data_IF_635136708309
#
_entry.id   IF_635136708309
#
_cell.length_a   1.000
_cell.length_b   1.000
_cell.length_c   1.000
_cell.angle_alpha   90.00
_cell.angle_beta   90.00
_cell.angle_gamma   90.00
#
_symmetry.space_group_name_H-M   'P 1'
#
loop_
_entity.id
_entity.type
_entity.pdbx_description
1 polymer ?
#
# COMPACT_ATOMS: atom_id res chain seq x y z
N UNK A 1 12.06 31.78 17.66
CA UNK A 1 10.90 32.45 16.87
C UNK A 1 11.63 33.07 15.68
N UNK A 2 11.08 33.26 14.34
CA UNK A 2 11.36 33.24 13.36
C UNK A 2 12.62 32.80 12.31
N UNK A 3 12.91 32.01 11.89
CA UNK A 3 13.28 31.69 10.42
C UNK A 3 12.44 30.97 9.60
N UNK A 4 11.58 31.23 9.06
CA UNK A 4 10.60 30.56 8.09
C UNK A 4 9.50 31.62 7.31
N UNK A 5 10.56 32.26 6.38
CA UNK A 5 9.75 33.25 5.74
C UNK A 5 10.86 33.95 4.89
N UNK A 6 10.08 33.86 3.36
CA UNK A 6 11.16 34.11 2.07
C UNK A 6 11.81 33.38 1.33
N UNK A 7 11.14 32.16 0.30
CA UNK A 7 11.82 31.66 -1.10
C UNK A 7 10.00 31.34 -1.78
N UNK A 8 9.04 32.37 -1.82
CA UNK A 8 8.27 32.34 -2.80
C UNK A 8 8.93 32.77 -4.70
N UNK A 9 8.50 32.51 -5.48
CA UNK A 9 9.30 33.23 -6.79
C UNK A 9 10.56 32.55 -7.29
N UNK A 10 10.77 31.48 -7.76
CA UNK A 10 11.93 31.24 -8.74
C UNK A 10 11.68 30.37 -9.82
N UNK A 11 10.53 30.86 -10.74
CA UNK A 11 10.06 29.87 -11.89
C UNK A 11 11.27 29.44 -12.74
N UNK A 12 12.34 28.65 -12.02
CA UNK A 12 13.16 28.34 -12.92
C UNK A 12 12.27 27.40 -14.69
N UNK A 13 12.44 28.25 -15.76
CA UNK A 13 11.90 27.79 -16.70
C UNK A 13 13.36 26.69 -17.32
N UNK A 14 12.67 25.39 -16.40
CA UNK A 14 13.89 24.45 -17.04
C UNK A 14 13.30 23.74 -18.60
N UNK A 15 14.24 24.51 -19.76
CA UNK A 15 13.86 24.34 -20.87
C UNK A 15 14.43 22.51 -21.08
N UNK A 16 13.45 21.70 -20.82
CA UNK A 16 13.80 20.78 -20.70
C UNK A 16 13.25 19.83 -22.43
N UNK A 17 14.40 19.49 -23.24
CA UNK A 17 13.44 19.37 -24.66
C UNK A 17 13.59 18.10 -24.76
N UNK A 18 12.22 18.06 -23.31
CA UNK A 18 11.09 16.69 -23.59
C UNK A 18 9.81 16.93 -23.95
N UNK A 19 9.31 16.02 -24.93
CA UNK A 19 7.86 16.24 -26.10
C UNK A 19 6.98 16.35 -24.96
N UNK A 20 6.04 17.06 -25.90
CA UNK A 20 4.61 17.16 -25.12
C UNK A 20 3.35 16.61 -24.93
N UNK A 21 4.33 14.89 -25.47
CA UNK A 21 3.75 13.65 -24.87
C UNK A 21 3.97 13.24 -23.53
N UNK A 22 4.73 13.39 -22.52
CA UNK A 22 4.80 12.96 -21.26
C UNK A 22 3.82 12.70 -20.15
N UNK A 23 3.34 14.25 -20.23
CA UNK A 23 2.28 14.38 -19.33
C UNK A 23 0.95 13.74 -20.05
N UNK A 24 0.80 13.84 -20.83
CA UNK A 24 -0.42 13.23 -21.15
C UNK A 24 -0.63 11.25 -21.54
N UNK A 25 0.95 10.68 -20.96
CA UNK A 25 0.95 9.21 -20.79
C UNK A 25 0.39 8.95 -19.45
N UNK A 26 0.51 9.51 -18.12
CA UNK A 26 0.27 8.93 -16.72
C UNK A 26 -0.86 9.49 -16.92
N UNK A 27 -1.75 10.33 -17.44
CA UNK A 27 -3.40 10.40 -17.22
C UNK A 27 -3.83 8.98 -18.15
N UNK A 28 -3.39 8.51 -19.45
CA UNK A 28 -3.94 7.98 -20.01
C UNK A 28 -4.34 6.31 -19.45
N UNK A 29 -3.45 5.95 -18.07
CA UNK A 29 -3.57 4.76 -17.59
C UNK A 29 -5.11 4.56 -17.17
N UNK A 30 -5.99 5.30 -16.35
CA UNK A 30 -7.47 5.48 -15.83
C UNK A 30 -8.27 5.55 -16.49
N UNK A 31 -8.08 6.72 -17.34
CA UNK A 31 -9.36 6.81 -18.67
C UNK A 31 -8.78 7.45 -20.10
N UNK A 32 -9.72 7.73 -20.94
CA UNK A 32 -9.20 8.12 -22.25
C UNK A 32 -10.25 9.01 -22.51
N UNK A 33 -9.40 10.36 -23.34
CA UNK A 33 -10.62 11.65 -23.08
C UNK A 33 -11.39 11.00 -24.32
N UNK A 34 -12.59 11.36 -24.87
CA UNK A 34 -13.87 11.22 -25.55
C UNK A 34 -13.65 12.43 -26.55
N UNK A 35 -13.13 13.25 -26.18
CA UNK A 35 -13.36 14.39 -27.04
C UNK A 35 -14.09 15.64 -25.94
N UNK A 36 -14.51 16.76 -27.05
CA UNK A 36 -14.78 18.40 -26.56
C UNK A 36 -16.49 17.66 -27.29
N UNK A 37 -17.43 18.13 -26.02
CA UNK A 37 -19.04 18.12 -26.44
C UNK A 37 -19.72 19.17 -25.63
N UNK A 38 -21.03 19.19 -26.02
CA UNK A 38 -21.98 20.20 -25.45
C UNK A 38 -22.11 19.82 -24.02
N UNK A 39 -21.71 20.69 -23.18
CA UNK A 39 -22.37 20.02 -21.47
C UNK A 39 -23.96 19.36 -21.22
N UNK A 40 -24.89 19.66 -21.75
CA UNK A 40 -26.45 19.18 -22.46
C UNK A 40 -26.55 17.89 -22.21
N UNK A 41 -25.17 17.09 -22.47
CA UNK A 41 -25.51 15.66 -22.62
C UNK A 41 -25.54 14.43 -20.99
N UNK A 42 -24.71 15.62 -20.44
CA UNK A 42 -24.41 14.65 -18.98
C UNK A 42 -25.11 15.87 -17.51
N UNK A 43 -25.46 15.02 -16.72
CA UNK A 43 -26.00 16.12 -15.26
C UNK A 43 -25.22 15.55 -14.73
N UNK A 44 -24.53 16.91 -14.04
CA UNK A 44 -23.76 17.48 -12.67
C UNK A 44 -23.97 16.49 -11.59
N UNK A 45 -22.80 15.98 -10.97
CA UNK A 45 -22.94 15.05 -9.92
C UNK A 45 -21.97 15.99 -9.05
N UNK A 46 -21.55 17.52 -8.77
CA UNK A 46 -21.14 18.31 -7.72
C UNK A 46 -22.26 18.14 -6.49
N UNK A 47 -21.80 18.46 -5.32
CA UNK A 47 -21.96 17.54 -4.17
C UNK A 47 -22.60 16.33 -3.84
N UNK A 48 -23.32 15.01 -4.60
CA UNK A 48 -23.02 14.19 -4.67
C UNK A 48 -22.26 13.23 -3.91
N UNK A 49 -20.88 13.68 -3.87
CA UNK A 49 -19.50 12.64 -3.26
C UNK A 49 -19.05 13.87 -2.62
N UNK A 50 -18.36 13.49 -1.37
CA UNK A 50 -18.00 13.91 -0.76
C UNK A 50 -16.15 14.40 -1.33
N UNK A 51 -15.54 14.21 -2.46
CA UNK A 51 -14.58 14.67 -2.98
C UNK A 51 -15.06 15.87 -3.78
N UNK A 52 -16.56 16.12 -4.52
CA UNK A 52 -16.64 17.04 -5.29
C UNK A 52 -17.04 18.47 -4.03
N UNK A 53 -17.51 17.95 -3.09
CA UNK A 53 -18.07 18.93 -1.99
C UNK A 53 -17.35 20.51 -2.10
N UNK A 54 -17.49 21.32 -1.88
CA UNK A 54 -16.79 22.65 -2.27
C UNK A 54 -17.60 23.88 -3.31
N UNK A 55 -17.42 24.81 -2.58
CA UNK A 55 -18.16 25.96 -3.38
C UNK A 55 -17.58 26.49 -4.29
N UNK A 56 -16.25 26.15 -4.90
CA UNK A 56 -15.43 26.46 -6.16
C UNK A 56 -14.82 25.40 -6.35
N UNK A 57 -15.44 24.87 -7.85
CA UNK A 57 -14.49 23.84 -8.86
C UNK A 57 -13.53 24.28 -9.89
N UNK A 58 -13.22 25.51 -10.40
CA UNK A 58 -12.49 26.27 -11.09
C UNK A 58 -10.97 25.98 -10.37
N UNK A 59 -11.00 26.21 -8.98
CA UNK A 59 -9.75 26.09 -8.63
C UNK A 59 -9.79 24.71 -7.70
N UNK A 60 -10.45 24.04 -8.13
CA UNK A 60 -10.43 22.46 -7.92
C UNK A 60 -9.09 21.40 -7.59
N UNK A 61 -8.32 21.67 -7.19
CA UNK A 61 -7.10 20.44 -7.63
C UNK A 61 -7.20 18.96 -8.14
N UNK A 62 -6.82 18.57 -9.03
CA UNK A 62 -7.30 17.43 -9.16
C UNK A 62 -9.11 17.11 -9.54
N UNK A 63 -8.87 18.06 -9.95
CA UNK A 63 -10.87 17.86 -10.44
C UNK A 63 -10.69 16.54 -11.07
N UNK A 64 -10.11 16.38 -12.71
CA UNK A 64 -10.36 15.68 -13.67
C UNK A 64 -10.32 13.96 -12.69
N UNK A 65 -9.18 13.88 -12.37
CA UNK A 65 -8.97 12.78 -10.46
C UNK A 65 -10.34 12.70 -9.82
N UNK A 66 -10.70 13.41 -9.14
CA UNK A 66 -11.86 14.05 -8.44
C UNK A 66 -13.06 13.26 -8.93
N UNK A 67 -13.21 13.58 -10.22
CA UNK A 67 -14.29 13.26 -10.93
C UNK A 67 -14.59 11.95 -11.78
N UNK A 68 -13.30 11.03 -11.69
CA UNK A 68 -13.54 10.24 -12.48
C UNK A 68 -13.86 9.10 -11.32
N UNK A 69 -13.46 9.38 -9.74
CA UNK A 69 -13.37 8.63 -8.62
C UNK A 69 -14.95 8.92 -8.07
N UNK A 70 -15.22 9.77 -8.32
CA UNK A 70 -16.90 9.82 -7.93
C UNK A 70 -17.69 9.84 -8.97
N UNK A 71 -17.54 9.47 -10.41
CA UNK A 71 -18.32 8.92 -11.21
C UNK A 71 -18.01 7.26 -10.68
N UNK A 72 -17.13 6.81 -10.40
CA UNK A 72 -16.95 5.31 -10.20
C UNK A 72 -17.83 5.39 -9.12
N UNK A 73 -17.42 6.02 -7.97
CA UNK A 73 -18.29 5.60 -6.56
C UNK A 73 -19.89 5.99 -7.10
N UNK A 74 -20.58 6.18 -8.27
CA UNK A 74 -21.77 6.05 -8.60
C UNK A 74 -22.29 5.09 -9.32
N UNK A 75 -21.82 4.26 -10.10
CA UNK A 75 -21.12 3.09 -10.82
C UNK A 75 -21.30 3.46 -12.33
N UNK A 76 -20.48 4.39 -12.61
CA UNK A 76 -20.81 5.46 -13.88
C UNK A 76 -19.26 5.05 -14.45
N UNK A 77 -19.06 4.85 -15.84
CA UNK A 77 -17.98 4.51 -16.74
C UNK A 77 -17.77 5.34 -17.69
N UNK A 78 -18.66 6.61 -18.05
CA UNK A 78 -18.27 8.14 -18.59
C UNK A 78 -18.67 8.78 -17.87
N UNK A 79 -17.74 10.07 -17.46
CA UNK A 79 -17.51 11.23 -16.61
C UNK A 79 -17.43 12.25 -17.76
N UNK A 80 -17.36 13.52 -17.38
CA UNK A 80 -17.26 14.78 -18.40
C UNK A 80 -16.91 15.87 -17.26
N UNK A 81 -16.16 16.52 -17.58
CA UNK A 81 -15.76 18.51 -16.65
C UNK A 81 -16.26 19.48 -17.94
N UNK A 82 -17.04 20.19 -17.09
CA UNK A 82 -17.51 21.78 -18.00
C UNK A 82 -17.07 22.95 -17.21
N UNK A 83 -17.10 24.20 -17.30
CA UNK A 83 -16.82 25.35 -16.36
C UNK A 83 -15.50 24.90 -15.52
N UNK A 84 -14.27 24.70 -16.28
CA UNK A 84 -13.03 24.87 -15.80
C UNK A 84 -13.13 23.66 -14.72
N UNK A 85 -13.68 22.76 -14.66
CA UNK A 85 -13.26 21.95 -13.23
C UNK A 85 -14.58 21.21 -12.82
N UNK A 86 -16.21 21.74 -13.08
CA UNK A 86 -17.44 21.02 -13.08
C UNK A 86 -17.65 19.53 -13.43
N UNK A 87 -17.74 18.90 -12.10
CA UNK A 87 -18.20 17.24 -12.66
C UNK A 87 -19.62 17.06 -13.17
N UNK A 88 -19.49 16.45 -13.55
CA UNK A 88 -20.58 15.33 -14.54
C UNK A 88 -20.51 14.53 -15.05
N UNK A 89 -21.58 13.68 -14.52
CA UNK A 89 -21.92 12.04 -15.36
C UNK A 89 -23.52 11.01 -15.02
N UNK A 90 -23.54 9.95 -15.36
CA UNK A 90 -24.64 9.17 -15.28
C UNK A 90 -24.77 8.25 -15.48
N UNK A 91 -25.78 6.85 -15.51
CA UNK A 91 -25.49 5.80 -15.82
C UNK A 91 -25.59 5.59 -16.85
N UNK A 92 -26.46 6.35 -17.63
CA UNK A 92 -26.47 6.20 -19.11
C UNK A 92 -25.40 7.08 -20.17
N UNK A 93 -24.47 7.62 -19.51
CA UNK A 93 -23.42 8.13 -19.78
C UNK A 93 -22.64 7.74 -20.95
N UNK A 94 -22.91 6.29 -21.60
CA UNK A 94 -21.71 5.62 -22.45
C UNK A 94 -23.24 5.80 -23.64
N UNK A 95 -24.13 6.37 -23.71
CA UNK A 95 -25.05 6.13 -25.03
C UNK A 95 -25.96 7.66 -24.94
N UNK A 96 -25.29 8.75 -24.05
CA UNK A 96 -25.75 9.85 -24.01
C UNK A 96 -25.25 10.98 -23.86
N UNK A 97 -23.60 11.17 -23.92
CA UNK A 97 -23.06 12.38 -23.74
C UNK A 97 -22.72 13.00 -24.97
N UNK A 98 -22.97 12.51 -26.22
CA UNK A 98 -22.66 13.11 -27.03
C UNK A 98 -24.46 13.47 -27.85
N UNK A 99 -25.11 13.53 -27.49
CA UNK A 99 -26.47 14.19 -27.22
C UNK A 99 -26.99 15.50 -27.83
N UNK A 100 -25.83 16.57 -27.29
CA UNK A 100 -25.66 17.87 -26.90
C UNK A 100 -24.73 18.36 -28.56
N UNK A 101 -24.56 17.23 -29.03
CA UNK A 101 -23.27 17.25 -29.98
C UNK A 101 -22.27 17.73 -29.61
N UNK A 102 -21.05 17.94 -30.38
CA UNK A 102 -19.78 18.45 -30.35
C UNK A 102 -19.35 19.76 -30.08
N UNK A 103 -18.80 20.66 -29.46
CA UNK A 103 -18.34 21.44 -29.04
C UNK A 103 -17.10 21.91 -29.13
N UNK A 104 -16.21 22.81 -28.90
CA UNK A 104 -14.89 23.70 -29.61
C UNK A 104 -14.42 24.36 -28.32
N UNK A 105 -14.71 24.17 -27.07
CA UNK A 105 -14.31 24.85 -26.08
C UNK A 105 -13.30 24.30 -25.11
N UNK A 106 -12.52 23.30 -25.14
CA UNK A 106 -11.71 22.38 -24.16
C UNK A 106 -10.90 23.07 -24.47
N UNK A 107 -10.20 23.36 -25.54
CA UNK A 107 -8.56 23.43 -26.13
C UNK A 107 -7.55 23.92 -24.83
N UNK A 108 -8.05 25.01 -24.20
CA UNK A 108 -7.72 25.97 -23.09
C UNK A 108 -7.56 25.21 -21.46
N UNK A 109 -8.09 24.18 -21.21
CA UNK A 109 -8.72 23.82 -20.27
C UNK A 109 -8.20 22.93 -19.36
N UNK A 110 -6.96 22.14 -19.96
CA UNK A 110 -6.13 21.25 -19.58
C UNK A 110 -6.96 19.67 -19.82
N UNK A 111 -8.02 19.52 -20.58
CA UNK A 111 -9.18 18.61 -19.85
C UNK A 111 -10.26 18.87 -18.92
N UNK A 112 -10.50 20.12 -18.44
CA UNK A 112 -11.07 20.25 -17.07
C UNK A 112 -12.59 21.11 -17.92
N UNK A 113 -12.57 21.12 -19.46
CA UNK A 113 -13.75 21.84 -20.21
C UNK A 113 -14.17 23.50 -19.72
N UNK A 114 -14.72 24.08 -20.72
CA UNK A 114 -14.19 25.05 -21.41
C UNK A 114 -16.25 25.76 -20.68
N UNK A 115 -16.29 27.53 -20.84
CA UNK A 115 -17.82 27.72 -20.40
C UNK A 115 -18.13 27.37 -22.00
N UNK A 116 -19.52 26.75 -21.56
CA UNK A 116 -20.37 25.77 -22.45
C UNK A 116 -19.97 24.68 -23.97
N UNK A 117 -18.73 24.15 -22.75
CA UNK A 117 -18.17 23.11 -23.50
C UNK A 117 -17.45 21.97 -22.41
N UNK A 118 -18.04 20.55 -22.55
CA UNK A 118 -17.46 19.48 -21.84
C UNK A 118 -16.64 18.89 -22.66
N UNK A 119 -15.23 18.57 -21.92
CA UNK A 119 -14.42 17.53 -21.91
C UNK A 119 -14.76 16.52 -21.17
N UNK A 120 -15.16 15.12 -22.23
CA UNK A 120 -15.47 13.96 -21.76
C UNK A 120 -14.33 12.73 -22.02
N UNK A 121 -14.56 11.91 -20.38
CA UNK A 121 -13.48 10.88 -20.19
C UNK A 121 -14.85 9.19 -20.11
N UNK A 122 -13.82 8.26 -20.30
CA UNK A 122 -14.38 6.90 -19.97
C UNK A 122 -13.25 6.57 -19.92
N UNK A 123 -13.96 5.50 -18.57
CA UNK A 123 -13.17 4.63 -17.88
C UNK A 123 -12.12 3.50 -18.63
N UNK A 124 -10.75 3.66 -18.26
CA UNK A 124 -9.84 2.63 -19.01
C UNK A 124 -10.33 1.28 -18.60
N UNK A 125 -10.67 0.00 -20.12
CA UNK A 125 -11.03 -1.44 -19.84
C UNK A 125 -9.73 -2.09 -18.19
N UNK A 126 -8.95 -1.55 -17.87
CA UNK A 126 -8.04 -1.66 -16.75
C UNK A 126 -8.32 -1.39 -15.37
N UNK A 127 -9.28 -0.31 -15.83
CA UNK A 127 -9.71 0.14 -13.88
C UNK A 127 -11.41 0.67 -14.41
N UNK A 128 -12.22 0.19 -15.29
CA UNK A 128 -13.53 -0.11 -15.15
C UNK A 128 -13.83 -1.34 -13.82
N UNK A 129 -13.01 -2.12 -13.86
CA UNK A 129 -13.89 -3.40 -12.82
C UNK A 129 -13.70 -2.46 -11.62
N UNK A 130 -13.55 -1.38 -10.99
CA UNK A 130 -13.70 -0.63 -9.76
C UNK A 130 -14.91 -0.23 -10.10
N UNK A 131 -15.16 0.79 -11.34
CA UNK A 131 -16.06 1.71 -11.23
C UNK A 131 -17.47 1.02 -11.14
N UNK A 132 -17.14 -0.96 -11.18
CA UNK A 132 -18.51 -1.17 -11.31
C UNK A 132 -18.81 -2.74 -10.45
N UNK A 133 -17.74 -2.44 -9.24
CA UNK A 133 -17.67 -3.03 -8.03
C UNK A 133 -19.32 -3.27 -7.61
N UNK A 134 -20.62 -2.10 -7.95
CA UNK A 134 -21.69 -2.05 -7.52
C UNK A 134 -22.75 -3.42 -7.19
N UNK A 135 -23.60 -3.22 -6.62
CA UNK A 135 -24.68 -4.25 -6.52
C UNK A 135 -25.98 -3.46 -6.54
N UNK A 136 -26.89 -4.57 -7.45
CA UNK A 136 -28.30 -3.91 -7.55
C UNK A 136 -28.78 -2.07 -7.85
N UNK A 137 -27.64 -1.96 -8.80
CA UNK A 137 -27.66 -0.67 -9.04
C UNK A 137 -26.85 0.33 -8.21
N UNK A 138 -26.17 0.22 -7.03
CA UNK A 138 -25.96 0.87 -6.49
C UNK A 138 -24.95 0.97 -6.07
N UNK A 139 -23.59 2.03 -5.33
CA UNK A 139 -22.49 1.33 -5.16
C UNK A 139 -22.55 0.69 -3.47
N UNK A 140 -21.23 -0.17 -3.83
CA UNK A 140 -21.53 -1.04 -2.32
C UNK A 140 -20.76 0.23 -1.36
N UNK A 141 -21.25 0.83 -0.59
CA UNK A 141 -20.56 0.63 1.02
C UNK A 141 -19.50 -0.06 1.15
N UNK A 142 -18.13 0.49 0.69
CA UNK A 142 -17.36 -0.27 0.85
C UNK A 142 -17.31 -0.47 2.69
N UNK A 143 -17.64 -1.17 3.50
CA UNK A 143 -17.39 -1.64 4.85
C UNK A 143 -15.99 -1.81 5.45
N UNK A 144 -15.25 -2.02 4.45
CA UNK A 144 -13.67 -1.80 4.69
C UNK A 144 -13.02 -0.99 3.70
N UNK A 145 -12.53 -0.26 4.22
CA UNK A 145 -11.48 0.83 3.54
C UNK A 145 -10.28 0.96 4.56
N UNK A 146 -8.91 1.62 4.14
CA UNK A 146 -7.89 1.17 4.90
C UNK A 146 -6.42 2.24 4.70
N UNK A 147 -6.01 2.40 5.69
CA UNK A 147 -5.03 3.69 5.83
C UNK A 147 -3.94 3.10 5.88
N UNK A 148 -3.31 3.51 4.71
CA UNK A 148 -1.85 2.48 4.67
C UNK A 148 -0.38 3.40 4.65
N UNK A 149 0.72 2.93 5.43
CA UNK A 149 1.69 3.74 5.82
C UNK A 149 2.89 2.78 5.11
N UNK A 150 3.28 3.92 4.45
CA UNK A 150 4.91 3.19 3.72
C UNK A 150 6.22 3.53 4.79
N UNK A 151 6.29 2.91 5.37
CA UNK A 151 7.73 3.13 6.04
C UNK A 151 9.42 2.55 5.63
N UNK A 152 9.69 3.58 4.74
CA UNK A 152 10.62 3.38 4.38
C UNK A 152 12.28 3.47 4.97
N UNK A 153 12.85 2.93 5.02
CA UNK A 153 14.56 2.51 5.77
C UNK A 153 15.12 3.94 4.46
N UNK A 154 15.73 4.93 4.58
CA UNK A 154 16.91 5.69 3.93
C UNK A 154 18.08 5.71 4.83
N UNK A 155 19.05 4.79 5.40
CA UNK A 155 19.70 4.93 6.41
C UNK A 155 20.91 4.33 5.43
N UNK A 156 22.22 4.64 5.60
CA UNK A 156 23.24 4.16 4.68
C UNK A 156 23.55 3.04 4.66
N UNK A 157 22.66 1.98 5.24
CA UNK A 157 23.01 0.68 4.75
C UNK A 157 22.62 0.28 3.75
N UNK A 158 21.60 0.59 3.30
CA UNK A 158 20.62 0.69 1.73
C UNK A 158 21.50 1.56 0.92
N UNK A 159 21.74 1.07 -0.51
CA UNK A 159 22.74 1.88 -0.91
C UNK A 159 21.89 2.90 -2.34
N UNK A 160 22.37 4.12 -2.35
CA UNK A 160 21.19 4.91 -3.12
C UNK A 160 20.74 4.34 -4.39
N UNK A 161 21.60 3.63 -4.79
CA UNK A 161 20.41 2.61 -6.58
C UNK A 161 19.33 1.66 -5.79
N UNK A 162 19.74 1.02 -4.77
CA UNK A 162 18.61 0.18 -3.34
C UNK A 162 17.63 1.35 -3.23
N UNK A 163 17.65 2.19 -3.00
CA UNK A 163 16.66 3.23 -2.30
C UNK A 163 15.88 4.01 -3.23
N UNK A 164 16.63 4.33 -4.71
CA UNK A 164 15.71 4.71 -6.38
C UNK A 164 15.06 3.57 -6.51
N UNK A 165 15.19 2.07 -6.39
CA UNK A 165 14.60 1.16 -6.51
C UNK A 165 12.95 0.47 -5.92
N UNK A 166 13.35 1.29 -4.67
CA UNK A 166 12.46 1.01 -3.48
C UNK A 166 11.18 2.35 -3.25
N UNK A 167 11.64 3.42 -3.94
CA UNK A 167 10.74 4.55 -4.12
C UNK A 167 10.17 4.06 -5.13
N UNK A 168 10.82 3.32 -6.21
CA UNK A 168 9.67 2.71 -7.90
C UNK A 168 8.82 1.86 -6.86
N UNK A 169 9.38 0.98 -6.19
CA UNK A 169 8.34 -0.04 -5.89
C UNK A 169 6.95 0.54 -4.92
N UNK A 170 7.40 1.82 -3.96
CA UNK A 170 6.07 2.46 -3.25
C UNK A 170 5.21 3.13 -4.59
N UNK A 171 5.64 3.73 -5.48
CA UNK A 171 5.36 4.42 -6.82
C UNK A 171 3.90 3.23 -7.02
N UNK A 172 4.51 1.85 -7.48
CA UNK A 172 4.19 0.88 -7.90
C UNK A 172 3.06 0.35 -7.52
N UNK A 173 3.47 0.13 -5.80
CA UNK A 173 2.26 -0.54 -4.49
C UNK A 173 0.83 0.81 -5.29
N UNK A 174 1.01 2.09 -5.00
CA UNK A 174 0.11 2.90 -5.15
C UNK A 174 -0.62 2.48 -6.60
N UNK A 175 -0.10 2.13 -7.50
CA UNK A 175 -0.93 1.97 -8.80
C UNK A 175 -1.34 0.37 -8.43
N UNK A 176 -1.42 -0.51 -7.28
CA UNK A 176 -2.34 -1.92 -7.71
C UNK A 176 -3.33 -1.65 -6.51
N UNK A 177 -3.71 -0.15 -5.98
CA UNK A 177 -4.68 -0.47 -5.19
C UNK A 177 -6.15 0.01 -6.12
N UNK A 178 -6.68 -0.87 -5.61
CA UNK A 178 -8.51 -0.86 -6.51
C UNK A 178 -9.32 -0.32 -5.24
N UNK A 179 -9.25 0.41 -4.51
CA UNK A 179 -10.27 1.11 -4.01
C UNK A 179 -9.67 2.84 -4.17
N UNK A 180 -10.87 3.88 -4.07
CA UNK A 180 -10.43 5.24 -4.00
C UNK A 180 -10.64 5.29 -2.63
N UNK A 181 -10.97 4.71 -1.96
CA UNK A 181 -11.62 4.82 -0.37
C UNK A 181 -10.39 4.96 0.28
N UNK A 182 -9.02 3.95 0.14
CA UNK A 182 -8.03 3.45 0.60
C UNK A 182 -7.02 5.11 0.59
N UNK A 183 -6.25 5.36 1.76
CA UNK A 183 -5.24 6.25 1.56
C UNK A 183 -3.94 5.78 2.04
N UNK A 184 -2.68 6.44 1.02
CA UNK A 184 -1.46 5.95 1.61
C UNK A 184 -1.01 7.44 2.15
N UNK A 185 0.37 7.11 3.16
CA UNK A 185 0.95 8.09 3.85
C UNK A 185 2.52 7.72 3.50
N UNK A 186 3.44 8.06 3.72
CA UNK A 186 5.04 7.75 3.18
C UNK A 186 6.00 8.53 4.59
N UNK A 187 6.63 7.60 5.23
CA UNK A 187 7.44 8.17 6.02
C UNK A 187 8.79 7.38 5.05
N UNK A 188 9.96 8.07 5.59
CA UNK A 188 11.37 7.94 5.61
C UNK A 188 11.81 7.82 7.15
N UNK A 189 13.28 6.97 7.14
CA UNK A 189 13.39 6.78 8.64
C UNK A 189 14.90 6.38 8.41
N UNK A 190 16.25 6.89 9.17
CA UNK A 190 17.33 7.03 9.25
C UNK A 190 17.89 7.04 10.65
N UNK A 191 18.26 7.67 11.33
CA UNK A 191 18.69 8.36 12.67
C UNK A 191 17.25 8.71 13.53
N UNK A 192 16.63 9.17 12.55
CA UNK A 192 15.20 9.44 12.68
C UNK A 192 14.32 9.64 11.80
N UNK A 193 12.59 9.42 12.20
CA UNK A 193 11.92 9.22 11.62
C UNK A 193 11.10 10.48 10.86
N UNK A 194 10.44 10.81 10.02
CA UNK A 194 9.96 12.00 8.95
C UNK A 194 8.57 11.96 8.16
N UNK A 195 7.56 11.97 8.67
CA UNK A 195 6.49 12.15 7.76
C UNK A 195 6.54 13.16 5.98
N UNK A 196 6.84 12.60 5.17
CA UNK A 196 7.07 13.00 3.66
C UNK A 196 5.50 13.46 3.21
N UNK A 197 4.64 12.22 3.04
CA UNK A 197 3.52 12.18 2.68
C UNK A 197 2.46 12.02 3.98
N UNK A 198 1.48 12.66 3.92
CA UNK A 198 0.37 12.65 5.28
C UNK A 198 -0.69 11.78 4.43
N UNK A 199 -1.66 10.63 5.25
CA UNK A 199 -2.95 10.05 4.75
C UNK A 199 -3.93 10.95 4.18
N UNK A 200 -3.89 12.22 4.33
CA UNK A 200 -4.97 13.00 4.04
C UNK A 200 -4.38 14.15 3.03
N UNK A 201 -3.33 13.81 2.29
CA UNK A 201 -2.59 15.01 1.28
C UNK A 201 -2.81 14.83 -0.09
N UNK A 202 -3.27 13.20 -0.49
CA UNK A 202 -3.53 12.39 -1.68
C UNK A 202 -4.94 12.06 -1.62
N UNK A 203 -5.31 11.26 -2.87
CA UNK A 203 -6.35 10.12 -2.95
C UNK A 203 -5.46 9.70 -4.36
N UNK A 204 -6.16 8.01 -4.08
CA UNK A 204 -5.52 6.79 -4.71
C UNK A 204 -5.74 7.67 -6.61
N UNK A 205 -3.98 7.34 -6.69
CA UNK A 205 -4.29 7.83 -8.52
C UNK A 205 -4.25 9.04 -8.81
N UNK A 206 -3.64 10.04 -7.83
CA UNK A 206 -3.31 11.34 -8.00
C UNK A 206 -1.97 11.66 -8.44
N UNK A 207 -1.56 12.21 -9.42
CA UNK A 207 -0.35 12.45 -9.75
C UNK A 207 0.14 12.92 -9.17
N UNK A 208 0.10 13.75 -8.26
CA UNK A 208 1.11 14.75 -7.16
C UNK A 208 1.59 13.17 -5.54
N UNK A 209 0.93 12.59 -5.82
CA UNK A 209 1.27 11.07 -4.94
C UNK A 209 1.87 10.72 -5.41
N UNK A 210 2.07 10.33 -6.94
CA UNK A 210 3.55 9.25 -7.46
C UNK A 210 4.64 10.56 -7.77
N UNK A 211 4.19 11.70 -7.90
CA UNK A 211 5.14 12.44 -8.10
C UNK A 211 6.59 12.80 -6.53
N UNK A 212 5.24 12.87 -5.69
CA UNK A 212 6.12 13.59 -4.41
C UNK A 212 6.67 11.99 -3.75
N UNK A 213 6.29 10.40 -4.39
CA UNK A 213 6.69 9.16 -4.07
C UNK A 213 8.32 9.35 -4.45
N UNK A 214 8.09 9.38 -5.80
CA UNK A 214 9.73 9.68 -6.58
C UNK A 214 10.36 10.79 -6.21
N UNK A 215 9.83 11.87 -5.95
CA UNK A 215 10.95 12.49 -5.91
C UNK A 215 11.50 12.72 -3.90
N UNK A 216 10.71 11.34 -3.50
CA UNK A 216 11.71 11.21 -2.12
C UNK A 216 13.54 11.11 -2.26
N UNK A 217 14.13 11.49 -0.92
CA UNK A 217 15.40 11.70 -1.17
C UNK A 217 16.32 11.02 -0.08
N UNK A 218 16.82 10.33 -0.26
CA UNK A 218 17.79 9.87 1.17
C UNK A 218 19.10 10.74 1.44
N UNK A 219 18.49 10.40 2.80
CA UNK A 219 19.67 11.26 3.78
C UNK A 219 20.68 10.49 4.26
N UNK A 220 20.44 8.95 4.42
CA UNK A 220 21.51 8.17 5.10
C UNK A 220 21.53 8.23 6.43
N UNK A 221 22.55 7.75 7.44
CA UNK A 221 22.43 7.61 8.75
C UNK A 221 22.64 6.03 9.06
N UNK A 222 22.30 6.09 10.78
CA UNK A 222 21.94 4.79 11.07
C UNK A 222 20.69 4.47 11.13
N UNK A 223 20.26 2.81 11.09
CA UNK A 223 18.82 2.48 10.58
C UNK A 223 18.11 2.20 11.88
N UNK A 224 17.05 3.11 12.48
CA UNK A 224 16.52 2.60 13.53
C UNK A 224 14.72 2.97 13.48
N UNK A 225 14.60 1.05 12.92
CA UNK A 225 13.25 0.64 12.50
C UNK A 225 12.06 1.04 13.92
N UNK A 226 12.50 0.50 15.17
CA UNK A 226 11.59 0.79 16.17
C UNK A 226 11.20 2.64 15.99
N UNK A 227 11.88 3.56 16.50
CA UNK A 227 11.94 4.63 16.65
C UNK A 227 10.93 5.09 14.97
N UNK A 228 11.67 4.32 14.14
CA UNK A 228 10.27 4.73 13.38
C UNK A 228 8.67 4.13 12.80
N UNK A 229 8.73 2.38 13.69
CA UNK A 229 7.00 2.14 14.18
C UNK A 229 6.74 3.23 14.93
N UNK A 230 7.12 3.64 15.87
CA UNK A 230 6.81 4.43 17.37
C UNK A 230 6.40 5.72 16.31
N UNK A 231 7.01 6.31 15.55
CA UNK A 231 7.21 7.45 15.61
C UNK A 231 5.69 7.41 14.07
N UNK A 232 5.75 6.17 13.34
CA UNK A 232 4.00 5.51 12.71
C UNK A 232 2.64 5.96 13.32
N UNK A 233 3.19 4.89 14.50
CA UNK A 233 1.96 5.27 15.71
C UNK A 233 1.55 6.06 16.57
N UNK A 234 2.41 7.24 16.96
CA UNK A 234 2.70 8.22 17.40
C UNK A 234 2.55 9.64 17.36
N UNK A 235 3.01 9.81 15.96
CA UNK A 235 2.76 11.03 15.34
C UNK A 235 1.26 12.08 15.28
N UNK A 236 1.34 12.89 15.75
CA UNK A 236 -0.16 13.99 15.09
C UNK A 236 0.26 14.62 13.37
N UNK A 237 1.27 13.80 12.81
CA UNK A 237 1.87 14.02 11.45
C UNK A 237 0.78 13.39 10.43
N UNK A 238 0.38 11.99 10.97
CA UNK A 238 -0.48 11.05 10.50
C UNK A 238 -2.25 10.86 11.34
N UNK A 239 -2.82 11.58 10.03
CA UNK A 239 -4.35 11.37 10.81
C UNK A 239 -4.96 10.11 10.35
N UNK A 240 -5.00 9.43 11.43
CA UNK A 240 -6.18 7.94 10.79
C UNK A 240 -7.18 7.65 11.33
N UNK A 241 -7.86 7.55 10.16
CA UNK A 241 -9.42 7.97 10.18
C UNK A 241 -9.92 7.27 11.65
N UNK A 242 -10.78 6.99 11.89
CA UNK A 242 -11.89 6.38 12.89
C UNK A 242 -12.66 5.61 11.27
N UNK A 243 -12.68 4.40 12.27
CA UNK A 243 -13.42 2.90 11.10
C UNK A 243 -12.38 2.44 10.04
N UNK A 244 -11.47 3.32 9.73
CA UNK A 244 -10.34 2.67 9.07
C UNK A 244 -9.54 1.50 9.18
N UNK A 245 -8.85 0.26 8.92
CA UNK A 245 -7.99 -0.78 9.23
C UNK A 245 -6.74 -0.23 8.70
N UNK A 246 -6.21 -0.21 9.90
CA UNK A 246 -4.35 0.46 9.91
C UNK A 246 -3.27 -0.49 9.40
N UNK A 247 -2.54 0.15 8.67
CA UNK A 247 -1.85 -1.06 8.06
C UNK A 247 -0.43 -0.35 7.59
N UNK A 248 0.65 -0.95 7.98
CA UNK A 248 1.88 -0.66 7.57
C UNK A 248 2.66 -1.05 7.07
N UNK A 249 3.42 -0.80 5.71
CA UNK A 249 4.55 -1.70 5.26
C UNK A 249 5.80 -1.07 5.57
N UNK A 250 6.84 -2.06 6.07
CA UNK A 250 8.08 -1.25 6.75
C UNK A 250 9.10 -1.89 5.30
N UNK A 251 9.92 -1.16 4.89
CA UNK A 251 10.73 -1.44 3.57
C UNK A 251 12.17 -1.28 4.45
N UNK A 252 13.17 -2.32 4.47
CA UNK A 252 14.52 -2.17 5.16
C UNK A 252 15.00 -3.69 4.61
N UNK A 253 16.34 -3.17 4.92
CA UNK A 253 17.39 -4.64 4.94
C UNK A 253 17.45 -5.24 6.13
N UNK A 254 16.73 -4.83 7.22
CA UNK A 254 16.79 -5.31 8.41
C UNK A 254 17.94 -5.51 9.37
N UNK A 255 18.60 -3.91 8.86
CA UNK A 255 19.65 -3.76 9.42
C UNK A 255 19.48 -2.69 10.84
N UNK A 256 19.75 -3.11 12.00
CA UNK A 256 20.01 -2.56 13.56
C UNK A 256 20.67 -2.04 14.11
N UNK A 257 20.32 -0.70 14.60
CA UNK A 257 21.70 -0.08 15.19
C UNK A 257 20.69 1.20 16.18
N UNK A 258 21.60 1.46 17.28
CA UNK A 258 21.53 2.57 17.67
C UNK A 258 22.28 2.55 19.37
N UNK A 259 22.22 3.36 20.26
CA UNK A 259 22.20 3.16 21.56
C UNK A 259 21.00 4.40 22.46
N UNK A 260 20.45 3.65 23.16
CA UNK A 260 20.01 2.19 23.66
C UNK A 260 20.18 1.53 22.04
N UNK A 261 20.39 -0.01 22.05
CA UNK A 261 20.00 -0.76 20.81
C UNK A 261 18.54 -0.37 20.35
N UNK A 262 18.43 -0.84 19.37
CA UNK A 262 16.83 -0.25 18.95
C UNK A 262 15.88 -1.44 19.19
N UNK A 263 14.22 -1.37 19.45
CA UNK A 263 13.54 -2.19 20.01
C UNK A 263 12.29 -2.54 19.37
N UNK A 264 12.82 -2.88 17.93
CA UNK A 264 11.83 -3.05 16.87
C UNK A 264 11.20 -4.24 16.57
N UNK A 265 11.31 -5.09 18.02
CA UNK A 265 10.01 -6.02 18.49
C UNK A 265 9.20 -5.44 19.20
N UNK A 266 9.64 -4.80 20.42
CA UNK A 266 8.57 -4.09 21.01
C UNK A 266 7.73 -3.23 20.73
N UNK A 267 8.34 -2.22 19.98
CA UNK A 267 7.63 -1.09 18.90
C UNK A 267 6.84 -1.41 17.59
N UNK A 268 7.00 -3.28 17.19
CA UNK A 268 6.02 -3.81 16.65
C UNK A 268 5.08 -4.29 17.45
N UNK A 269 5.27 -5.15 18.32
CA UNK A 269 4.00 -5.32 19.35
C UNK A 269 3.64 -4.43 19.67
N UNK A 270 3.50 -3.11 20.22
CA UNK A 270 2.62 -1.98 20.41
C UNK A 270 2.36 -1.59 19.35
N UNK A 271 2.36 -1.30 17.96
CA UNK A 271 1.92 -0.98 16.95
C UNK A 271 0.55 -2.05 16.83
N UNK A 272 0.63 -2.86 17.22
CA UNK A 272 -0.17 -4.47 16.87
C UNK A 272 -1.11 -4.61 17.85
N UNK A 273 -0.86 -3.97 19.26
CA UNK A 273 -1.76 -3.72 19.96
C UNK A 273 -2.42 -2.70 20.07
N UNK A 274 -2.21 -1.65 19.23
CA UNK A 274 -3.18 -0.37 18.57
C UNK A 274 -3.52 -0.55 17.29
N UNK A 275 -3.71 -1.61 16.85
CA UNK A 275 -4.76 -1.96 15.67
C UNK A 275 -3.98 -2.00 14.39
N UNK A 276 -3.09 -1.95 14.28
CA UNK A 276 -2.10 -1.91 13.15
C UNK A 276 -1.20 -2.99 12.67
N UNK A 277 -2.29 -3.27 11.45
CA UNK A 277 -1.48 -4.44 10.77
C UNK A 277 0.17 -4.09 10.48
N UNK A 278 1.13 -4.82 10.35
CA UNK A 278 2.54 -4.64 10.33
C UNK A 278 2.90 -5.85 8.45
N UNK A 279 3.63 -5.50 7.68
CA UNK A 279 4.19 -6.28 6.56
C UNK A 279 5.14 -5.95 6.13
N UNK A 280 6.49 -6.54 6.20
CA UNK A 280 7.58 -6.20 6.16
C UNK A 280 8.02 -6.52 4.45
N UNK A 281 9.13 -5.60 3.82
CA UNK A 281 9.06 -5.81 2.44
C UNK A 281 10.75 -5.58 2.66
N UNK A 282 11.98 -6.75 2.36
CA UNK A 282 13.33 -6.72 2.23
C UNK A 282 13.74 -6.15 0.95
N UNK A 283 14.26 -5.38 1.74
CA UNK A 283 15.33 -4.42 0.51
C UNK A 283 16.89 -4.73 0.41
N UNK A 284 17.18 -5.24 -1.02
CA UNK A 284 18.45 -5.44 -1.22
C UNK A 284 18.82 -7.17 -1.01
N UNK A 285 20.07 -7.29 -0.77
CA UNK A 285 20.86 -8.67 -0.70
C UNK A 285 22.23 -8.53 0.05
N UNK A 286 22.56 -8.90 1.03
CA UNK A 286 21.84 -9.40 2.02
C UNK A 286 20.69 -8.50 2.94
N UNK A 287 19.79 -9.49 3.19
CA UNK A 287 18.26 -8.97 4.14
C UNK A 287 18.53 -10.06 5.27
N UNK A 288 18.04 -9.37 6.70
CA UNK A 288 18.31 -9.87 8.08
C UNK A 288 16.50 -10.38 7.95
N UNK A 289 16.34 -11.26 7.14
CA UNK A 289 14.81 -11.96 7.60
C UNK A 289 14.47 -12.45 9.00
N UNK A 290 15.27 -12.37 10.07
CA UNK A 290 14.41 -12.77 11.50
C UNK A 290 13.98 -11.15 12.03
N UNK A 291 14.69 -10.28 11.68
CA UNK A 291 14.22 -8.47 12.09
C UNK A 291 12.81 -8.53 11.30
N UNK A 292 13.23 -8.43 9.84
CA UNK A 292 11.68 -8.75 9.02
C UNK A 292 10.63 -9.70 9.40
N UNK A 293 10.87 -10.42 10.01
CA UNK A 293 9.89 -11.57 10.97
C UNK A 293 9.37 -10.90 12.34
N UNK A 294 10.24 -10.51 13.14
CA UNK A 294 9.63 -9.79 14.29
C UNK A 294 8.95 -8.42 13.78
N UNK A 295 9.01 -7.80 12.76
CA UNK A 295 8.12 -6.91 12.27
C UNK A 295 6.83 -7.25 11.76
N UNK A 296 6.86 -8.12 10.79
CA UNK A 296 5.58 -8.58 10.11
C UNK A 296 4.51 -9.48 10.88
N UNK A 297 5.59 -10.30 12.10
CA UNK A 297 5.08 -11.34 13.33
C UNK A 297 4.92 -12.73 12.66
N UNK A 298 4.35 -13.06 11.47
CA UNK A 298 4.33 -14.31 10.64
C UNK A 298 4.81 -13.95 9.81
N UNK A 299 5.69 -15.33 8.96
CA UNK A 299 5.77 -15.20 7.26
C UNK A 299 5.52 -15.00 6.55
N UNK A 300 4.04 -15.29 6.65
CA UNK A 300 3.11 -14.59 5.05
C UNK A 300 3.13 -13.31 4.81
N UNK A 301 3.85 -12.26 6.31
CA UNK A 301 3.52 -11.13 6.08
C UNK A 301 4.99 -10.04 5.96
N UNK A 302 5.95 -11.31 5.23
CA UNK A 302 7.03 -10.95 4.55
C UNK A 302 7.36 -11.10 2.99
N UNK A 303 7.59 -10.14 2.56
CA UNK A 303 7.36 -9.75 0.83
C UNK A 303 8.93 -9.49 0.92
N UNK A 304 9.48 -9.56 -0.41
CA UNK A 304 10.44 -9.27 -0.99
C UNK A 304 9.85 -8.00 -2.02
N UNK A 305 11.19 -7.03 -2.27
CA UNK A 305 10.75 -5.72 -2.54
C UNK A 305 10.41 -5.93 -4.61
N UNK A 306 9.75 -7.18 -5.16
CA UNK A 306 9.88 -7.30 -6.55
C UNK A 306 8.23 -7.44 -6.72
N UNK A 307 7.56 -7.53 -6.29
CA UNK A 307 5.59 -7.51 -5.93
C UNK A 307 5.06 -6.61 -5.34
N UNK A 308 5.04 -5.16 -5.78
CA UNK A 308 4.41 -4.83 -4.76
C UNK A 308 2.88 -4.93 -4.88
N UNK A 309 2.21 -5.58 -6.29
CA UNK A 309 0.67 -6.01 -6.72
C UNK A 309 0.43 -7.37 -5.41
N UNK A 310 1.20 -8.40 -5.25
CA UNK A 310 0.82 -9.14 -4.37
C UNK A 310 1.04 -8.94 -3.21
N UNK A 311 1.43 -7.67 -2.81
CA UNK A 311 1.52 -7.29 -1.36
C UNK A 311 0.52 -6.12 -0.66
N UNK A 312 -0.15 -5.52 -1.81
CA UNK A 312 -1.48 -5.04 -1.91
C UNK A 312 -2.92 -6.13 -1.97
N UNK A 313 -2.62 -7.28 -2.60
CA UNK A 313 -3.82 -8.21 -2.95
C UNK A 313 -3.81 -9.05 -1.77
N UNK A 314 -2.47 -9.10 -0.64
CA UNK A 314 -2.68 -9.46 0.29
C UNK A 314 -3.54 -8.95 1.78
N UNK A 315 -2.77 -7.27 1.39
CA UNK A 315 -3.55 -6.51 2.55
C UNK A 315 -4.88 -6.60 2.23
N UNK A 316 -5.28 -6.88 1.27
CA UNK A 316 -6.64 -6.42 0.64
C UNK A 316 -7.61 -7.49 1.02
N UNK A 317 -6.94 -9.03 1.24
CA UNK A 317 -7.36 -10.61 1.39
C UNK A 317 -7.18 -10.12 3.26
N UNK A 318 -6.15 -9.94 4.16
CA UNK A 318 -6.19 -9.76 5.63
C UNK A 318 -7.15 -8.47 5.64
N UNK A 319 -7.68 -7.75 5.70
CA UNK A 319 -7.85 -6.52 6.15
C UNK A 319 -9.36 -6.37 5.59
N UNK A 320 -9.87 -7.10 4.45
CA UNK A 320 -10.96 -6.60 3.79
C UNK A 320 -11.69 -8.37 3.29
N UNK A 321 -11.51 -9.44 3.91
CA UNK A 321 -11.98 -10.48 3.44
C UNK A 321 -13.25 -10.91 2.66
N UNK A 322 -14.30 -10.03 3.06
CA UNK A 322 -15.46 -10.20 2.19
C UNK A 322 -15.72 -9.02 0.79
N UNK A 323 -14.16 -8.25 0.26
CA UNK A 323 -14.25 -7.92 -0.99
C UNK A 323 -13.61 -8.58 -2.05
N UNK A 324 -12.99 -9.57 -1.30
CA UNK A 324 -12.20 -10.83 -2.31
C UNK A 324 -13.05 -10.85 -3.59
N UNK A 325 -12.77 -11.84 -4.55
CA UNK A 325 -13.69 -12.25 -6.03
C UNK A 325 -14.50 -13.06 -5.07
N UNK A 326 -15.83 -13.39 -5.46
CA UNK A 326 -17.10 -14.27 -5.43
C UNK A 326 -16.59 -15.75 -5.33
N UNK A 327 -15.51 -16.62 -4.47
CA UNK A 327 -15.38 -17.93 -4.51
C UNK A 327 -16.33 -18.49 -3.44
N UNK A 328 -16.92 -19.78 -4.21
CA UNK A 328 -17.86 -20.43 -3.86
C UNK A 328 -17.23 -21.25 -2.21
N UNK A 329 -16.20 -20.76 -1.57
CA UNK A 329 -15.58 -21.17 -0.29
C UNK A 329 -16.42 -21.96 1.02
N UNK A 330 -17.05 -23.32 1.30
CA UNK A 330 -17.47 -23.69 2.29
C UNK A 330 -16.73 -23.67 3.39
N UNK A 331 -17.60 -22.89 4.49
CA UNK A 331 -16.28 -22.98 5.83
C UNK A 331 -16.79 -23.86 6.33
N UNK A 332 -16.06 -24.61 6.78
CA UNK A 332 -16.58 -25.85 7.58
C UNK A 332 -15.75 -25.75 8.86
N UNK A 333 -17.00 -24.90 9.03
CA UNK A 333 -16.70 -23.81 10.51
C UNK A 333 -16.87 -25.17 11.74
N UNK A 334 -15.65 -25.89 12.53
CA UNK A 334 -15.95 -26.72 13.85
C UNK A 334 -16.17 -26.53 14.67
N UNK A 335 -17.12 -25.78 15.29
CA UNK A 335 -18.25 -25.13 16.28
C UNK A 335 -18.65 -26.20 16.73
N UNK A 336 -17.69 -26.86 17.53
CA UNK A 336 -18.02 -28.21 18.40
C UNK A 336 -19.05 -27.77 19.85
N UNK A 337 -19.92 -28.50 19.97
CA UNK A 337 -20.87 -28.41 20.83
C UNK A 337 -21.74 -27.30 22.09
N UNK A 338 -22.68 -27.30 21.52
CA UNK A 338 -24.24 -26.49 22.22
C UNK A 338 -25.16 -27.80 22.38
N UNK A 339 -25.22 -28.46 22.95
CA UNK A 339 -26.49 -29.63 23.23
C UNK A 339 -27.95 -29.33 22.88
N UNK A 340 -28.74 -29.43 22.29
CA UNK A 340 -30.24 -28.77 22.27
C UNK A 340 -31.00 -30.21 21.94
N UNK A 341 -32.04 -30.72 22.35
CA UNK A 341 -32.63 -31.52 22.11
C UNK A 341 -33.84 -31.29 21.76
N UNK A 342 -34.33 -31.41 20.39
CA UNK A 342 -35.25 -31.47 19.99
C UNK A 342 -35.98 -32.45 19.34
N UNK A 343 -37.04 -33.04 19.10
CA UNK A 343 -37.70 -34.27 18.33
C UNK A 343 -38.93 -34.04 17.36
N UNK A 344 -39.11 -34.46 16.14
CA UNK A 344 -40.09 -34.57 15.15
C UNK A 344 -39.57 -33.70 14.06
N UNK A 345 -39.89 -34.48 12.67
CA UNK A 345 -40.72 -35.78 12.67
C UNK A 345 -41.57 -35.37 11.32
N UNK A 346 -41.75 -36.38 10.01
CA UNK A 346 -42.09 -36.39 9.09
C UNK A 346 -41.95 -35.15 7.77
N UNK A 347 -41.99 -35.21 6.36
CA UNK A 347 -42.45 -36.52 5.97
C UNK A 347 -42.82 -35.85 4.67
N UNK A 348 -42.72 -36.54 3.23
CA UNK A 348 -43.31 -35.89 2.16
C UNK A 348 -42.45 -36.28 1.04
N UNK A 349 -42.83 -37.31 -0.15
CA UNK A 349 -42.06 -37.44 -0.99
C UNK A 349 -42.74 -37.40 -2.53
N UNK A 350 -41.92 -36.68 -3.84
CA UNK A 350 -42.84 -36.34 -4.72
C UNK A 350 -42.26 -35.47 -5.98
N UNK A 351 -42.04 -35.59 -7.26
CA UNK A 351 -41.38 -36.38 -8.09
C UNK A 351 -42.19 -35.63 -9.39
N UNK A 352 -41.00 -36.49 -10.25
CA UNK A 352 -41.04 -36.06 -11.96
C UNK A 352 -41.39 -34.74 -12.10
N UNK A 353 -40.82 -34.03 -13.62
CA UNK A 353 -40.24 -35.10 -15.05
C UNK A 353 -39.46 -33.70 -15.65
N UNK A 354 -38.37 -33.82 -17.11
CA UNK A 354 -37.99 -35.18 -17.53
C UNK A 354 -37.13 -34.54 -18.43
N UNK A 355 -36.35 -35.50 -18.66
CA UNK A 355 -34.90 -35.29 -19.84
C UNK A 355 -33.92 -34.84 -19.50
N UNK A 356 -32.67 -35.35 -20.34
CA UNK A 356 -32.02 -35.79 -21.70
C UNK A 356 -31.03 -36.29 -21.68
N UNK A 357 -30.86 -37.55 -22.07
CA UNK A 357 -29.17 -38.22 -22.75
C UNK A 357 -27.93 -37.70 -22.11
N UNK A 358 -27.16 -38.58 -22.10
CA UNK A 358 -26.64 -39.66 -23.31
C UNK A 358 -25.49 -40.15 -22.36
N UNK A 359 -25.60 -41.39 -22.33
CA UNK A 359 -24.71 -42.59 -22.25
C UNK A 359 -23.09 -41.89 -23.14
N UNK A 360 -21.62 -42.41 -22.33
CA UNK A 360 -20.81 -43.39 -23.16
C UNK A 360 -19.69 -43.29 -21.76
N UNK A 361 -19.69 -44.76 -21.26
CA UNK A 361 -18.67 -45.30 -20.38
C UNK A 361 -17.44 -45.66 -21.49
N UNK A 362 -16.26 -45.36 -20.74
CA UNK A 362 -15.13 -46.17 -21.64
C UNK A 362 -14.23 -46.34 -19.82
N UNK A 363 -13.91 -47.78 -19.38
CA UNK A 363 -12.95 -47.91 -18.76
C UNK A 363 -11.53 -48.47 -19.50
N UNK A 364 -10.67 -47.78 -18.90
CA UNK A 364 -9.30 -48.36 -19.38
C UNK A 364 -8.24 -47.76 -18.41
N UNK A 365 -8.22 -48.61 -16.92
CA UNK A 365 -7.21 -48.76 -16.27
C UNK A 365 -6.10 -49.86 -16.88
N UNK A 366 -4.92 -49.41 -16.48
CA UNK A 366 -3.74 -50.60 -16.91
C UNK A 366 -2.35 -49.88 -15.76
N UNK A 367 -2.12 -50.68 -14.51
CA UNK A 367 -0.90 -49.95 -13.92
C UNK A 367 0.24 -50.72 -14.72
N UNK A 368 1.71 -50.00 -14.51
CA UNK A 368 2.94 -50.30 -14.75
C UNK A 368 3.61 -49.18 -14.49
N UNK A 369 3.88 -50.05 -12.77
CA UNK A 369 5.05 -48.93 -12.31
C UNK A 369 6.36 -49.83 -12.67
N UNK A 370 7.55 -48.91 -12.31
CA UNK A 370 9.09 -49.64 -12.08
C UNK A 370 9.70 -48.65 -11.31
N UNK A 371 10.15 -49.26 -10.07
CA UNK A 371 11.43 -48.33 -9.39
C UNK A 371 12.87 -48.58 -10.39
N UNK A 372 13.36 -47.67 -9.59
CA UNK A 372 14.90 -47.20 -10.02
C UNK A 372 15.65 -46.32 -8.93
N UNK A 373 16.16 -46.85 -7.76
CA UNK A 373 16.59 -45.94 -7.13
C UNK A 373 18.41 -46.17 -7.20
N UNK A 374 19.24 -44.92 -6.28
CA UNK A 374 20.60 -45.40 -6.55
C UNK A 374 21.00 -44.57 -5.54
N UNK A 375 21.38 -45.11 -4.41
CA UNK A 375 22.31 -44.09 -2.72
C UNK A 375 23.70 -43.70 -3.54
N UNK A 376 23.28 -42.59 -2.64
CA UNK A 376 24.90 -41.76 -2.60
C UNK A 376 25.29 -41.60 -0.82
N UNK A 377 25.26 -42.62 0.16
CA UNK A 377 25.42 -41.80 1.71
C UNK A 377 27.13 -41.65 2.03
N UNK A 378 27.35 -41.16 3.13
CA UNK A 378 28.42 -40.77 3.89
C UNK A 378 28.03 -40.74 5.20
N UNK A 379 27.98 -41.51 6.15
CA UNK A 379 27.94 -41.32 7.26
C UNK A 379 29.08 -40.78 7.95
N UNK A 380 28.68 -39.73 8.89
CA UNK A 380 30.13 -39.77 9.97
C UNK A 380 29.21 -39.50 11.67
N UNK A 381 29.06 -40.58 11.98
CA UNK A 381 28.40 -40.38 13.62
C UNK A 381 29.75 -40.50 14.00
N UNK A 382 29.95 -40.16 15.18
CA UNK A 382 30.47 -40.22 16.63
C UNK A 382 30.17 -39.45 17.66
N UNK A 383 29.38 -40.10 18.39
CA UNK A 383 29.44 -40.00 20.11
C UNK A 383 30.51 -40.20 20.88
N UNK A 384 30.50 -39.35 21.64
CA UNK A 384 31.77 -39.68 23.04
C UNK A 384 31.20 -38.73 24.04
N UNK A 385 30.19 -39.28 24.72
CA UNK A 385 30.18 -39.27 26.15
C UNK A 385 30.94 -39.91 27.15
N UNK A 386 32.04 -39.30 27.83
CA UNK A 386 32.54 -39.86 28.84
C UNK A 386 33.69 -39.04 29.13
N UNK A 387 34.54 -38.30 30.27
CA UNK A 387 33.85 -38.90 31.43
C UNK A 387 34.05 -38.01 32.76
N UNK A 388 33.64 -38.00 34.39
CA UNK A 388 33.97 -37.23 35.55
C UNK A 388 35.25 -36.60 35.30
N UNK A 389 35.77 -35.24 36.48
CA UNK A 389 36.61 -35.48 36.97
C UNK A 389 36.88 -33.76 37.54
N UNK A 390 36.55 -33.46 38.64
CA UNK A 390 36.81 -32.37 39.38
C UNK A 390 38.51 -32.02 39.90
N UNK A 391 38.60 -30.85 39.53
CA UNK A 391 39.75 -30.50 40.59
C UNK A 391 39.71 -28.76 41.24
N UNK A 392 40.08 -28.79 42.39
CA UNK A 392 40.25 -27.41 42.98
C UNK A 392 41.20 -26.96 43.63
N UNK A 393 41.18 -25.47 43.63
CA UNK A 393 42.26 -24.96 44.47
C UNK A 393 42.61 -23.77 43.70
N UNK A 394 43.06 -22.53 43.94
CA UNK A 394 43.07 -21.62 44.63
C UNK A 394 44.33 -21.24 45.08
N UNK A 395 45.05 -20.09 44.56
CA UNK A 395 45.99 -19.07 45.54
C UNK A 395 45.97 -18.50 44.50
N UNK A 396 45.74 -17.00 45.29
CA UNK A 396 46.40 -16.44 46.07
C UNK A 396 48.06 -15.53 46.08
N UNK A 397 48.60 -14.75 45.78
CA UNK A 397 48.22 -13.47 45.91
C UNK A 397 49.75 -12.56 45.73
N UNK A 398 49.20 -11.45 45.71
CA UNK A 398 50.06 -10.11 46.10
C UNK A 398 51.54 -10.16 45.50
N UNK A 399 52.27 -8.91 45.10
CA UNK A 399 52.15 -7.29 45.52
C UNK A 399 52.90 -6.41 44.94
N UNK A 400 52.16 -5.15 44.98
CA UNK A 400 53.50 -3.52 44.63
C UNK A 400 54.45 -3.93 43.47
N UNK A 401 54.76 -2.81 43.38
CA UNK A 401 54.42 -0.84 43.37
C UNK A 401 55.06 -0.51 42.70
N UNK A 402 54.60 0.93 43.01
CA UNK A 402 54.70 2.15 43.19
C UNK A 402 56.03 2.98 41.92
N UNK A 403 55.45 4.08 41.18
CA UNK A 403 55.68 5.46 41.34
C UNK A 403 55.68 6.50 40.13
N UNK A 404 55.03 7.52 40.30
CA UNK A 404 54.95 8.54 41.48
C UNK A 404 55.78 9.78 40.55
N UNK A 405 55.03 10.99 40.71
CA UNK A 405 55.47 12.27 40.44
C UNK A 405 54.91 12.90 39.21
N UNK A 406 54.19 13.42 38.75
CA UNK A 406 53.93 15.47 38.84
C UNK A 406 55.13 15.94 38.51
N UNK A 407 54.09 16.91 37.48
CA UNK A 407 54.22 18.71 38.00
C UNK A 407 52.58 19.02 36.99
N UNK A 408 52.59 20.46 37.86
CA UNK A 408 51.61 21.85 37.58
C UNK A 408 51.96 22.46 36.66
N UNK A 409 51.18 23.15 35.98
CA UNK A 409 51.75 24.30 35.20
C UNK A 409 50.22 25.42 34.94
N UNK A 410 49.77 26.38 35.13
CA UNK A 410 48.25 26.99 34.89
C UNK A 410 48.65 28.13 33.83
N UNK A 411 47.84 29.07 32.78
CA UNK A 411 47.88 30.13 32.31
C UNK A 411 46.70 29.95 31.00
N UNK A 412 45.96 30.96 31.65
CA UNK A 412 45.67 31.92 31.21
C UNK A 412 46.07 32.98 30.33
N UNK A 413 44.84 33.46 29.75
CA UNK A 413 44.74 35.12 28.94
C UNK A 413 44.22 34.91 27.86
N UNK A 414 43.52 36.00 27.93
CA UNK A 414 42.25 36.35 26.36
C UNK A 414 43.47 36.95 25.46
N UNK A 415 42.97 37.08 24.71
CA UNK A 415 41.60 38.02 24.52
C UNK A 415 40.96 38.00 22.76
#
# INVERSE_FOLDING_TARGET
>A
MMWKALLATFVMAVTIGGTTGQQANTLGHQYNSLGCWNPSGLPSIEGQDSRLNGNDWTIRANAIQKCFQAACHMCYTVFGLDANGRCRSSATAPDDYDDGGPATGCENTVGRGGDGAMEVYQVSDKHRHICTKCRDGNPRTMDCFMDIVLVQDDSSSIPHSLFGNTKQYMVDFTQCINSFDDRVGAILYNCEARKEIGLDEYTIGDLGLEADLDYLMQQGGITRTGPAIRYMRDTTALTWRNGARRVAVVLTDGYIQGYPLDDHVAEADAARDDGITLYSVGVGDPVNSAVLLDIAEIPPNVFDDTDPCALYNRILQDQCPGNGGGGNGGGNGNGGNGGGNGNGGNGGSGSNESGSGSDSGSDSGSDSGSDSGSDSGSDSGSDSGSDSGSDSGSDSGSDSGSDSGSDSGSNSGSN
#
